data_IF_701449437953
#
_entry.id   IF_701449437953
#
_cell.length_a   1.000
_cell.length_b   1.000
_cell.length_c   1.000
_cell.angle_alpha   90.00
_cell.angle_beta   90.00
_cell.angle_gamma   90.00
#
_symmetry.space_group_name_H-M   'P 1'
#
loop_
_entity.id
_entity.type
_entity.pdbx_description
1 polymer ?
#
# COMPACT_ATOMS: atom_id res chain seq x y z
N UNK A 1 -7.39 17.54 5.85
CA UNK A 1 -8.52 16.64 5.71
C UNK A 1 -9.17 15.85 6.75
N UNK A 2 -9.91 16.01 7.68
CA UNK A 2 -10.11 15.48 8.33
C UNK A 2 -11.28 14.05 8.32
N UNK A 3 -11.83 13.76 9.35
CA UNK A 3 -12.86 12.82 8.85
C UNK A 3 -14.43 13.14 9.96
N UNK A 4 -15.29 12.75 8.91
CA UNK A 4 -16.73 12.83 9.00
C UNK A 4 -17.67 12.20 9.88
N UNK A 5 -18.20 12.43 11.56
CA UNK A 5 -18.60 11.78 12.12
C UNK A 5 -20.13 12.29 11.83
N UNK A 6 -21.21 11.33 12.44
CA UNK A 6 -22.57 11.67 12.33
C UNK A 6 -23.47 11.07 13.58
N UNK A 7 -24.10 12.57 14.10
CA UNK A 7 -24.99 12.07 14.95
C UNK A 7 -25.64 10.45 15.27
N UNK A 8 -25.98 9.85 16.06
CA UNK A 8 -26.36 8.27 16.37
C UNK A 8 -28.12 8.86 16.55
N UNK A 9 -28.40 9.42 15.27
CA UNK A 9 -29.83 9.49 14.90
C UNK A 9 -30.31 7.87 14.34
N UNK A 10 -29.99 7.15 13.94
CA UNK A 10 -30.06 6.04 13.23
C UNK A 10 -29.47 5.05 13.66
N UNK A 11 -29.24 3.45 14.16
CA UNK A 11 -28.36 2.21 14.41
C UNK A 11 -27.22 2.02 13.68
N UNK A 12 -27.75 2.33 12.55
CA UNK A 12 -26.54 2.75 11.23
C UNK A 12 -25.85 3.90 11.43
N UNK A 13 -25.90 5.08 11.74
CA UNK A 13 -25.15 5.83 11.42
C UNK A 13 -24.16 6.07 13.08
N UNK A 14 -24.91 5.58 14.10
CA UNK A 14 -24.09 5.19 15.54
C UNK A 14 -22.76 5.27 14.98
N UNK A 15 -22.12 4.45 14.44
CA UNK A 15 -20.52 3.29 14.39
C UNK A 15 -20.10 4.30 12.42
N UNK A 16 -21.34 4.98 11.57
CA UNK A 16 -20.67 5.55 10.59
C UNK A 16 -19.74 6.90 10.53
N UNK A 17 -18.64 6.14 10.21
CA UNK A 17 -17.42 7.27 9.91
C UNK A 17 -16.93 7.39 8.68
N UNK A 18 -16.78 9.17 8.03
CA UNK A 18 -16.26 9.02 6.36
C UNK A 18 -15.49 9.66 6.75
N UNK A 19 -14.46 9.77 5.59
CA UNK A 19 -13.33 11.07 4.80
C UNK A 19 -14.25 12.38 4.55
N UNK A 20 -13.94 13.43 5.41
CA UNK A 20 -14.03 14.76 5.08
C UNK A 20 -13.98 14.92 3.88
N UNK A 21 -14.96 15.28 2.96
CA UNK A 21 -14.62 16.17 1.58
C UNK A 21 -14.09 17.41 1.51
N UNK A 22 -14.39 18.11 2.53
CA UNK A 22 -14.08 19.96 2.79
C UNK A 22 -12.82 19.94 1.97
N UNK A 23 -12.41 20.90 0.82
CA UNK A 23 -11.45 21.50 0.11
C UNK A 23 -11.14 20.27 -1.42
N UNK A 24 -12.32 19.68 -1.12
CA UNK A 24 -12.24 18.90 -2.76
C UNK A 24 -13.30 19.92 -3.45
N UNK A 25 -12.89 19.67 -5.09
CA UNK A 25 -14.32 20.26 -6.01
C UNK A 25 -15.40 19.49 -5.77
N UNK A 26 -16.23 20.46 -6.00
CA UNK A 26 -17.70 19.88 -6.12
C UNK A 26 -18.14 20.01 -8.09
N UNK A 27 -17.49 20.57 -8.29
CA UNK A 27 -17.46 20.26 -10.29
C UNK A 27 -17.45 19.20 -10.63
N UNK A 28 -17.79 19.06 -11.81
CA UNK A 28 -18.10 17.91 -13.13
C UNK A 28 -16.50 17.75 -13.18
N UNK A 29 -16.15 15.95 -13.04
CA UNK A 29 -14.93 15.83 -13.85
C UNK A 29 -14.66 16.26 -15.25
N UNK A 30 -13.46 16.42 -16.26
CA UNK A 30 -13.15 17.13 -16.90
C UNK A 30 -13.47 16.18 -17.71
N UNK A 31 -14.16 16.67 -19.11
CA UNK A 31 -15.09 15.66 -20.26
C UNK A 31 -13.86 14.29 -20.71
N UNK A 32 -12.89 15.37 -21.39
CA UNK A 32 -12.28 14.79 -22.49
C UNK A 32 -11.03 14.15 -21.71
N UNK A 33 -11.44 13.82 -20.02
CA UNK A 33 -10.52 13.15 -19.81
C UNK A 33 -10.92 11.63 -18.25
N UNK A 34 -12.41 11.57 -18.90
CA UNK A 34 -13.65 10.76 -18.49
C UNK A 34 -13.86 9.44 -19.73
N UNK A 35 -13.53 8.23 -19.15
CA UNK A 35 -14.33 7.37 -19.98
C UNK A 35 -15.14 6.46 -19.59
N UNK A 36 -16.07 5.59 -20.30
CA UNK A 36 -16.98 4.26 -19.74
C UNK A 36 -16.67 3.70 -18.88
N UNK A 37 -16.59 3.32 -18.01
CA UNK A 37 -16.41 2.27 -16.84
C UNK A 37 -17.29 0.85 -17.13
N UNK A 38 -17.04 0.10 -17.92
CA UNK A 38 -17.90 -1.51 -17.55
C UNK A 38 -17.40 -2.70 -16.55
N UNK A 39 -17.96 -2.70 -15.67
CA UNK A 39 -17.95 -3.34 -14.80
C UNK A 39 -18.13 -5.04 -15.18
N UNK A 40 -16.85 -6.03 -14.27
CA UNK A 40 -17.17 -7.22 -14.81
C UNK A 40 -18.08 -8.05 -13.92
N UNK A 41 -18.42 -7.41 -12.34
CA UNK A 41 -19.00 -8.39 -11.89
C UNK A 41 -18.53 -9.53 -11.28
N UNK A 42 -17.09 -9.52 -11.40
CA UNK A 42 -16.26 -10.66 -11.14
C UNK A 42 -15.73 -11.92 -11.44
N UNK A 43 -16.60 -11.31 -13.23
CA UNK A 43 -16.20 -12.89 -14.29
C UNK A 43 -15.40 -12.19 -15.00
N UNK A 44 -15.37 -13.78 -15.70
CA UNK A 44 -14.23 -13.57 -16.89
C UNK A 44 -14.95 -13.76 -18.49
N UNK A 45 -13.64 -12.98 -19.25
CA UNK A 45 -14.39 -13.45 -20.84
C UNK A 45 -15.38 -14.34 -20.78
N UNK A 46 -14.77 -15.72 -20.31
CA UNK A 46 -15.74 -16.71 -20.21
C UNK A 46 -17.24 -17.02 -19.80
N UNK A 47 -17.73 -16.06 -19.39
CA UNK A 47 -18.58 -15.43 -17.95
C UNK A 47 -18.54 -16.32 -16.82
N UNK A 48 -17.82 -16.76 -16.70
CA UNK A 48 -17.59 -17.72 -15.20
C UNK A 48 -16.60 -16.74 -14.36
N UNK A 49 -17.51 -17.18 -12.55
CA UNK A 49 -17.14 -15.75 -11.51
C UNK A 49 -15.68 -16.58 -11.43
N UNK A 50 -14.56 -15.46 -11.51
CA UNK A 50 -13.29 -15.90 -11.37
C UNK A 50 -12.91 -15.19 -9.69
N UNK A 51 -13.35 -14.03 -9.65
CA UNK A 51 -13.19 -13.21 -8.55
C UNK A 51 -14.62 -13.12 -7.49
N UNK A 52 -14.75 -14.22 -6.27
CA UNK A 52 -16.40 -14.03 -5.56
C UNK A 52 -16.30 -12.69 -5.09
N UNK A 53 -17.50 -12.84 -4.66
CA UNK A 53 -18.13 -11.44 -3.65
C UNK A 53 -18.17 -9.94 -4.31
N UNK A 54 -17.99 -9.98 -6.02
CA UNK A 54 -18.10 -8.83 -6.75
C UNK A 54 -19.62 -8.28 -7.09
N UNK A 55 -20.02 -7.28 -7.61
CA UNK A 55 -20.86 -7.19 -8.37
C UNK A 55 -22.46 -6.05 -7.64
N UNK A 56 -22.94 -5.11 -8.34
CA UNK A 56 -23.98 -4.45 -7.66
C UNK A 56 -23.58 -3.52 -7.00
N UNK A 57 -22.43 -2.64 -7.46
CA UNK A 57 -22.17 -1.56 -7.31
C UNK A 57 -22.69 -0.23 -7.88
N UNK A 58 -22.48 0.86 -7.28
CA UNK A 58 -22.61 2.17 -8.29
C UNK A 58 -22.05 2.34 -9.23
N UNK A 59 -22.58 2.93 -10.35
CA UNK A 59 -21.99 2.79 -11.70
C UNK A 59 -20.73 4.24 -11.59
N UNK A 60 -19.52 3.77 -12.54
CA UNK A 60 -18.44 4.81 -12.29
C UNK A 60 -17.98 5.18 -13.76
N UNK A 61 -17.60 6.53 -13.81
CA UNK A 61 -16.95 7.04 -14.74
C UNK A 61 -15.56 6.94 -14.32
N UNK A 62 -14.42 6.06 -15.54
CA UNK A 62 -13.52 6.11 -15.30
C UNK A 62 -12.36 7.18 -15.76
N UNK A 63 -11.34 7.47 -15.10
CA UNK A 63 -10.62 9.26 -15.19
C UNK A 63 -9.19 8.46 -15.19
N UNK A 64 -8.53 9.15 -17.19
CA UNK A 64 -7.46 9.29 -17.49
C UNK A 64 -6.50 10.07 -16.63
N UNK A 65 -5.42 8.81 -16.08
CA UNK A 65 -4.36 9.23 -15.37
C UNK A 65 -3.47 9.28 -16.19
N UNK A 66 -2.24 10.71 -15.74
CA UNK A 66 -1.12 10.15 -16.50
C UNK A 66 0.00 9.75 -15.20
N UNK A 67 -0.12 8.31 -15.36
CA UNK A 67 0.96 7.77 -14.60
C UNK A 67 2.25 7.50 -15.27
N UNK A 68 2.70 8.44 -16.38
CA UNK A 68 4.17 8.05 -16.86
C UNK A 68 4.72 9.79 -16.62
N UNK A 69 4.41 10.94 -16.28
CA UNK A 69 4.33 11.77 -16.12
C UNK A 69 5.95 12.84 -17.28
N UNK A 70 5.87 12.34 -18.55
CA UNK A 70 6.55 12.01 -19.48
C UNK A 70 6.94 13.72 -20.42
N UNK A 71 5.39 14.33 -19.98
CA UNK A 71 5.73 15.93 -20.49
C UNK A 71 6.60 16.86 -19.85
N UNK A 72 7.31 17.56 -20.55
CA UNK A 72 7.99 18.80 -19.84
C UNK A 72 7.15 19.67 -19.70
N UNK A 73 7.63 20.73 -18.83
CA UNK A 73 7.23 21.89 -18.39
C UNK A 73 6.03 22.28 -16.79
N UNK A 74 6.13 23.54 -16.95
CA UNK A 74 5.28 23.61 -15.64
C UNK A 74 3.67 23.28 -15.77
N UNK A 75 3.27 22.02 -15.07
CA UNK A 75 1.73 22.04 -14.74
C UNK A 75 0.85 22.76 -13.48
N UNK A 76 0.12 24.00 -13.92
CA UNK A 76 -0.69 24.60 -12.27
C UNK A 76 -1.79 23.37 -12.12
N UNK A 77 -1.97 23.21 -10.83
CA UNK A 77 -3.10 22.63 -10.46
C UNK A 77 -4.31 23.69 -10.46
N UNK A 78 -5.61 23.13 -11.14
CA UNK A 78 -6.66 23.73 -11.38
C UNK A 78 -7.46 23.43 -10.40
N UNK A 79 -7.47 21.93 -9.73
CA UNK A 79 -8.87 21.75 -8.81
C UNK A 79 -8.07 20.09 -8.27
N UNK A 80 -8.88 20.03 -6.87
CA UNK A 80 -8.61 18.74 -6.24
C UNK A 80 -9.72 17.97 -6.80
N UNK A 81 -9.80 16.95 -7.20
CA UNK A 81 -11.12 15.70 -6.75
C UNK A 81 -11.04 14.74 -6.35
N UNK A 82 -12.29 13.92 -5.88
CA UNK A 82 -12.79 12.42 -5.65
C UNK A 82 -12.71 11.72 -6.51
N UNK A 83 -12.24 11.09 -7.11
CA UNK A 83 -12.34 9.92 -7.50
C UNK A 83 -12.88 8.34 -7.06
N UNK A 84 -14.02 7.63 -7.85
CA UNK A 84 -15.18 6.71 -7.22
C UNK A 84 -13.81 5.13 -7.59
N UNK A 85 -13.10 5.31 -8.38
CA UNK A 85 -12.03 4.24 -8.77
C UNK A 85 -10.96 3.98 -8.04
N UNK A 86 -10.16 4.39 -7.06
CA UNK A 86 -9.84 4.84 -5.79
C UNK A 86 -9.46 5.20 -5.21
N UNK A 87 -8.46 4.92 -3.85
CA UNK A 87 -8.80 5.64 -2.55
C UNK A 87 -7.97 7.29 -2.78
N UNK A 88 -7.28 7.29 -3.44
CA UNK A 88 -6.17 9.17 -3.25
C UNK A 88 -7.19 9.68 -3.93
N UNK A 89 -6.98 11.11 -3.72
CA UNK A 89 -7.54 11.93 -4.42
C UNK A 89 -6.52 12.62 -6.00
N UNK A 90 -7.31 13.49 -6.94
CA UNK A 90 -6.59 13.54 -8.00
C UNK A 90 -6.60 15.16 -8.13
N UNK A 91 -5.18 15.32 -8.73
CA UNK A 91 -5.24 16.85 -8.83
C UNK A 91 -6.18 17.05 -10.21
N UNK A 92 -6.25 17.73 -10.86
CA UNK A 92 -6.61 18.12 -12.58
C UNK A 92 -5.34 19.35 -12.53
N UNK A 93 -4.44 19.28 -13.25
CA UNK A 93 -3.41 19.98 -13.79
C UNK A 93 -3.27 20.50 -15.41
N UNK A 94 -3.44 21.75 -15.32
CA UNK A 94 -3.37 22.54 -16.57
C UNK A 94 -2.04 23.07 -17.03
N UNK A 95 -1.29 22.49 -18.73
CA UNK A 95 -0.29 23.10 -19.07
C UNK A 95 -0.09 24.28 -19.60
N UNK A 96 -0.38 25.32 -19.18
CA UNK A 96 -0.05 26.83 -19.68
C UNK A 96 0.39 26.73 -21.24
N UNK A 97 1.55 26.10 -21.45
CA UNK A 97 2.32 26.55 -22.97
C UNK A 97 1.47 25.53 -24.38
N UNK A 98 0.45 24.49 -23.48
CA UNK A 98 -0.31 23.75 -24.46
C UNK A 98 -1.73 24.13 -24.51
N UNK A 99 -2.41 23.98 -23.48
CA UNK A 99 -3.67 24.51 -22.96
C UNK A 99 -4.13 22.74 -22.50
N UNK A 100 -3.41 22.16 -22.05
CA UNK A 100 -3.56 20.67 -21.95
C UNK A 100 -3.74 20.20 -20.99
N UNK A 101 -4.64 19.38 -20.52
CA UNK A 101 -5.32 19.00 -18.88
C UNK A 101 -4.92 17.52 -18.72
N UNK A 102 -4.14 17.50 -17.73
CA UNK A 102 -4.33 16.09 -17.14
C UNK A 102 -4.39 15.71 -15.49
N UNK A 103 -5.05 14.47 -15.55
CA UNK A 103 -4.87 14.04 -14.06
C UNK A 103 -3.86 13.20 -13.51
N UNK A 104 -3.74 13.49 -12.52
CA UNK A 104 -2.45 12.99 -11.61
C UNK A 104 -3.01 12.72 -10.19
N UNK A 105 -2.25 11.91 -9.61
CA UNK A 105 -2.47 11.74 -8.44
C UNK A 105 -2.19 12.64 -7.29
N UNK A 106 -2.91 13.39 -6.34
CA UNK A 106 -2.58 14.36 -5.37
C UNK A 106 -1.80 14.06 -4.62
N UNK A 107 -0.31 14.10 -4.20
CA UNK A 107 0.34 14.34 -2.91
C UNK A 107 -0.73 14.86 -1.77
N UNK A 108 -0.32 14.79 -0.34
CA UNK A 108 -0.56 15.34 0.30
C UNK A 108 -0.01 16.85 0.96
N UNK A 109 -1.15 17.72 1.09
CA UNK A 109 -0.94 18.90 1.27
C UNK A 109 -1.19 19.21 0.17
N UNK A 110 -1.01 19.00 -1.05
CA UNK A 110 -1.34 20.01 -2.16
C UNK A 110 -2.51 21.04 -2.23
N UNK A 111 -2.73 22.24 -2.93
CA UNK A 111 -4.17 22.95 -3.06
C UNK A 111 -3.89 23.38 -4.47
N UNK A 112 -5.17 24.02 -4.73
CA UNK A 112 -5.59 24.64 -5.89
C UNK A 112 -4.17 26.03 -6.03
N UNK A 113 -3.85 26.03 -7.68
CA UNK A 113 -2.62 27.11 -7.69
C UNK A 113 -1.25 26.32 -7.50
N UNK A 114 -0.74 25.41 -6.56
CA UNK A 114 0.32 24.91 -6.90
C UNK A 114 1.07 24.57 -8.30
N UNK A 115 2.21 24.91 -8.41
CA UNK A 115 3.04 24.34 -9.15
C UNK A 115 3.29 23.12 -9.67
N UNK A 116 3.27 22.07 -10.24
CA UNK A 116 4.07 20.98 -10.42
C UNK A 116 4.89 20.79 -11.81
N UNK A 117 5.90 20.29 -11.47
CA UNK A 117 6.93 20.12 -12.68
C UNK A 117 7.74 18.46 -12.67
N UNK A 118 7.46 17.85 -14.27
CA UNK A 118 8.12 16.55 -14.20
C UNK A 118 9.15 17.44 -14.79
N UNK A 119 10.49 16.56 -14.71
CA UNK A 119 11.84 16.72 -15.28
C UNK A 119 12.95 16.15 -14.24
N UNK A 120 14.16 16.41 -14.95
CA UNK A 120 15.31 15.92 -14.16
C UNK A 120 15.83 17.26 -13.56
N UNK A 121 15.45 18.45 -13.78
CA UNK A 121 16.05 20.23 -12.89
C UNK A 121 14.46 20.38 -12.30
N UNK A 122 13.60 19.35 -12.01
CA UNK A 122 12.46 20.10 -11.30
C UNK A 122 13.25 20.06 -9.36
N UNK A 123 12.20 21.34 -8.91
CA UNK A 123 12.66 21.15 -7.42
C UNK A 123 12.36 19.70 -6.68
N UNK A 124 12.78 19.56 -5.37
CA UNK A 124 12.78 18.61 -4.32
C UNK A 124 11.55 19.06 -3.86
N UNK A 125 10.08 19.24 -4.70
CA UNK A 125 8.99 19.75 -3.94
C UNK A 125 7.80 18.64 -4.00
N UNK A 126 6.82 18.40 -2.94
CA UNK A 126 5.67 17.16 -3.19
C UNK A 126 4.87 17.72 -4.49
N UNK A 127 4.85 16.76 -5.22
CA UNK A 127 3.98 16.74 -6.46
C UNK A 127 4.91 16.69 -7.41
N UNK A 128 6.43 16.88 -7.82
CA UNK A 128 7.30 16.84 -9.09
C UNK A 128 7.51 15.65 -8.83
N UNK A 129 8.12 15.28 -10.48
CA UNK A 129 8.75 13.93 -10.81
C UNK A 129 9.78 14.07 -10.75
N UNK A 130 9.95 13.07 -10.69
CA UNK A 130 12.18 13.12 -11.27
C UNK A 130 12.14 11.60 -11.62
N UNK A 131 13.39 11.17 -11.86
CA UNK A 131 14.27 10.01 -11.90
C UNK A 131 14.57 9.67 -10.48
N UNK A 132 14.80 8.49 -9.99
CA UNK A 132 14.56 8.14 -8.50
C UNK A 132 16.43 8.94 -8.21
N UNK A 133 17.29 8.66 -9.18
CA UNK A 133 19.14 8.92 -9.52
C UNK A 133 18.86 10.70 -9.00
N UNK A 134 18.06 11.35 -9.14
CA UNK A 134 17.81 12.60 -8.68
C UNK A 134 17.31 12.93 -7.29
N UNK A 135 16.40 11.97 -6.77
CA UNK A 135 15.67 12.56 -5.57
C UNK A 135 16.71 12.53 -4.13
N UNK A 136 16.84 12.86 -3.43
CA UNK A 136 17.76 12.52 -2.65
C UNK A 136 17.19 11.56 -1.44
N UNK A 137 18.61 10.94 -0.90
CA UNK A 137 17.92 10.04 -0.14
C UNK A 137 17.51 10.03 1.22
N UNK A 138 16.55 9.35 1.84
CA UNK A 138 15.58 9.98 2.82
C UNK A 138 14.02 10.60 2.47
N UNK A 139 13.95 10.86 1.56
CA UNK A 139 12.72 11.42 0.58
C UNK A 139 11.76 10.36 0.58
N UNK A 140 10.24 10.97 1.13
CA UNK A 140 9.52 10.23 0.49
C UNK A 140 8.88 10.25 -0.57
N UNK A 141 8.35 9.52 -1.81
CA UNK A 141 7.80 9.42 -3.09
C UNK A 141 6.76 8.43 -3.07
N UNK A 142 6.39 8.52 -4.28
CA UNK A 142 5.08 7.47 -4.49
C UNK A 142 4.99 7.67 -6.06
N UNK A 143 3.97 7.08 -6.27
CA UNK A 143 3.48 6.50 -7.63
C UNK A 143 5.30 6.20 -8.21
N UNK A 144 5.55 5.37 -7.64
CA UNK A 144 6.97 4.75 -8.34
C UNK A 144 6.84 3.87 -9.52
N UNK A 145 7.75 3.98 -10.70
CA UNK A 145 7.71 3.03 -11.69
C UNK A 145 8.38 1.66 -11.10
N UNK A 146 8.76 0.58 -11.90
CA UNK A 146 8.72 -0.49 -11.07
C UNK A 146 9.47 -0.95 -12.62
N UNK A 147 9.44 -0.32 -13.36
CA UNK A 147 10.08 -0.40 -15.36
C UNK A 147 10.51 1.24 -15.40
N UNK A 148 11.64 1.48 -16.28
CA UNK A 148 11.63 2.77 -16.99
C UNK A 148 10.49 3.07 -17.91
N UNK A 149 9.29 3.79 -17.85
CA UNK A 149 8.94 4.24 -18.77
C UNK A 149 7.00 3.59 -19.10
N UNK A 150 7.23 2.20 -18.45
CA UNK A 150 6.39 1.68 -17.86
C UNK A 150 4.98 2.12 -17.33
N UNK A 151 5.55 3.30 -16.83
CA UNK A 151 4.28 4.17 -15.64
C UNK A 151 4.46 3.35 -14.12
N UNK A 152 3.84 4.72 -13.51
CA UNK A 152 3.66 3.92 -11.92
C UNK A 152 3.07 3.04 -11.60
N UNK A 153 3.73 2.22 -10.67
CA UNK A 153 3.16 0.89 -10.28
C UNK A 153 3.19 0.81 -8.85
N UNK A 154 4.11 1.39 -7.75
CA UNK A 154 4.37 1.22 -6.57
C UNK A 154 3.54 2.76 -5.91
N UNK A 155 3.01 2.28 -4.69
CA UNK A 155 2.48 3.30 -3.77
C UNK A 155 1.72 4.34 -4.39
N UNK A 156 0.45 3.78 -4.77
CA UNK A 156 -0.78 4.48 -5.51
C UNK A 156 -1.77 4.60 -4.78
N UNK A 157 -1.86 3.69 -3.55
CA UNK A 157 -3.17 4.03 -2.43
C UNK A 157 -3.10 5.25 -2.02
N UNK A 158 -4.07 5.57 -1.18
CA UNK A 158 -4.15 6.68 -0.16
C UNK A 158 -3.37 6.49 0.78
N UNK A 159 -2.55 7.89 1.61
CA UNK A 159 -1.30 7.54 2.71
C UNK A 159 -0.30 6.65 1.94
N UNK A 160 0.05 6.00 1.10
CA UNK A 160 0.88 5.17 0.97
C UNK A 160 1.73 6.05 0.19
N UNK A 161 3.02 5.79 0.53
CA UNK A 161 4.79 5.76 -0.11
C UNK A 161 5.24 5.03 -0.09
N UNK A 162 7.16 5.59 -0.73
CA UNK A 162 7.77 4.64 -0.29
C UNK A 162 9.06 5.27 0.18
N UNK A 163 10.20 4.99 0.72
CA UNK A 163 11.11 5.60 0.83
C UNK A 163 12.64 5.22 0.12
N UNK A 164 12.98 6.43 0.04
CA UNK A 164 14.39 6.02 -0.45
C UNK A 164 15.38 5.83 0.28
N UNK A 165 15.98 4.73 0.21
CA UNK A 165 17.01 4.37 1.86
C UNK A 165 18.62 4.46 1.36
N UNK A 166 18.78 4.30 0.33
CA UNK A 166 20.19 4.20 -0.49
C UNK A 166 20.39 4.20 -2.02
N UNK A 167 21.41 4.14 -2.16
CA UNK A 167 21.72 3.76 -3.72
C UNK A 167 22.89 3.05 -3.69
N UNK A 168 22.57 1.87 -5.23
CA UNK A 168 23.47 0.76 -5.30
C UNK A 168 23.78 0.48 -6.29
N UNK A 169 24.97 1.69 -7.24
CA UNK A 169 24.90 1.29 -8.53
C UNK A 169 23.98 2.01 -9.19
N UNK A 170 23.47 1.38 -10.07
CA UNK A 170 22.22 1.76 -11.36
C UNK A 170 20.79 1.32 -10.36
N UNK A 171 21.09 0.58 -9.50
CA UNK A 171 19.94 0.41 -8.53
C UNK A 171 19.45 1.55 -7.30
N UNK A 172 18.12 1.58 -7.04
CA UNK A 172 18.03 2.77 -5.83
C UNK A 172 16.99 1.50 -4.91
N UNK A 173 17.49 1.40 -3.59
CA UNK A 173 16.72 0.86 -2.82
C UNK A 173 15.39 1.28 -1.95
N UNK A 174 14.20 0.96 -2.25
CA UNK A 174 13.07 1.78 -1.80
C UNK A 174 12.45 0.69 -0.72
N UNK A 175 12.22 1.44 0.26
CA UNK A 175 11.55 0.94 1.21
C UNK A 175 10.11 1.15 0.99
N UNK A 176 9.10 -0.32 0.92
CA UNK A 176 7.92 0.13 0.52
C UNK A 176 6.99 0.25 1.99
N UNK A 177 5.82 0.58 1.60
CA UNK A 177 4.91 0.00 2.53
C UNK A 177 4.58 -1.34 3.48
N UNK A 178 4.91 -2.09 2.98
CA UNK A 178 4.76 -3.42 3.08
C UNK A 178 5.65 -4.04 4.43
N UNK A 179 6.74 -2.52 4.60
CA UNK A 179 8.36 -2.78 4.95
C UNK A 179 9.40 -3.66 4.24
N UNK A 180 8.75 -4.21 2.67
CA UNK A 180 9.70 -5.07 2.15
C UNK A 180 10.93 -4.05 1.53
N UNK A 181 12.43 -3.95 1.68
CA UNK A 181 13.20 -3.37 0.76
C UNK A 181 13.36 -3.81 -1.47
N UNK A 182 13.49 -3.03 -2.26
CA UNK A 182 13.24 -3.86 -3.30
C UNK A 182 14.22 -2.71 -3.95
N UNK A 183 15.23 -3.25 -4.49
CA UNK A 183 16.04 -2.58 -5.88
C UNK A 183 15.14 -2.02 -7.00
N UNK A 184 15.02 -0.69 -7.40
CA UNK A 184 14.26 -0.47 -8.85
C UNK A 184 15.39 0.04 -9.24
N UNK A 185 15.65 0.45 -10.86
CA UNK A 185 16.65 1.24 -11.56
C UNK A 185 16.60 2.52 -11.63
N UNK A 186 17.75 3.67 -11.17
CA UNK A 186 18.05 4.63 -10.75
C UNK A 186 17.00 5.66 -12.03
N UNK A 187 16.96 5.10 -13.32
CA UNK A 187 15.88 5.88 -14.15
C UNK A 187 14.89 5.44 -14.28
N UNK A 188 14.15 4.74 -12.87
CA UNK A 188 12.76 4.87 -12.93
C UNK A 188 12.12 6.10 -12.19
N UNK A 189 11.17 6.53 -12.90
CA UNK A 189 10.61 7.75 -12.27
C UNK A 189 9.90 7.52 -11.09
N UNK A 190 9.32 8.72 -10.01
CA UNK A 190 8.89 8.72 -9.15
C UNK A 190 8.80 10.21 -8.48
N UNK A 191 7.08 10.08 -8.06
CA UNK A 191 6.75 11.72 -7.95
C UNK A 191 7.38 11.65 -6.02
N UNK A 192 7.67 13.22 -6.23
CA UNK A 192 7.96 13.50 -4.23
C UNK A 192 6.51 13.37 -3.50
N UNK A 193 6.73 13.18 -2.21
CA UNK A 193 5.43 12.75 -1.51
C UNK A 193 4.68 11.71 -1.29
N UNK A 194 3.79 11.93 -0.16
CA UNK A 194 3.22 10.94 -0.28
C UNK A 194 1.86 11.17 -0.55
N UNK A 195 1.03 10.02 -0.92
CA UNK A 195 -0.45 10.02 -1.71
C UNK A 195 -1.50 10.68 -0.63
N UNK A 196 -2.47 11.63 -1.21
CA UNK A 196 -3.00 12.06 -0.67
C UNK A 196 -4.36 11.15 0.43
N UNK A 197 -5.00 12.05 1.32
CA UNK A 197 -5.98 11.13 1.77
C UNK A 197 -5.63 9.90 2.85
N UNK A 198 -4.41 9.82 4.19
CA UNK A 198 -3.82 8.93 4.37
C UNK A 198 -4.96 8.72 5.33
N UNK A 199 -6.26 9.09 5.69
CA UNK A 199 -7.29 8.75 6.87
C UNK A 199 -8.49 7.56 6.03
N UNK A 200 -8.48 7.66 4.98
CA UNK A 200 -9.16 6.68 4.40
C UNK A 200 -8.84 5.73 4.86
N UNK A 201 -8.17 4.79 5.74
CA UNK A 201 -7.77 3.97 6.64
C UNK A 201 -8.67 3.74 7.77
N UNK A 202 -9.33 4.76 8.31
CA UNK A 202 -9.66 4.92 9.40
C UNK A 202 -11.60 5.05 9.19
N UNK A 203 -11.98 5.16 7.93
CA UNK A 203 -13.10 4.88 7.72
C UNK A 203 -14.02 3.84 8.36
N UNK A 204 -15.04 4.12 8.79
CA UNK A 204 -16.29 2.99 9.22
C UNK A 204 -17.76 3.38 8.41
N UNK A 205 -17.64 1.89 7.81
CA UNK A 205 -18.77 1.84 6.76
C UNK A 205 -20.43 2.11 7.27
N UNK A 206 -19.97 1.37 9.00
CA UNK A 206 -21.25 1.83 9.64
C UNK A 206 -22.54 0.87 9.22
N UNK A 207 -22.99 0.57 8.03
CA UNK A 207 -23.67 -0.16 7.68
C UNK A 207 -23.28 -1.78 6.20
N UNK A 208 -24.13 -2.43 5.98
CA UNK A 208 -23.91 -3.73 5.07
C UNK A 208 -23.71 -2.67 3.43
N UNK A 209 -25.64 -2.11 3.39
CA UNK A 209 -25.77 -1.21 2.03
C UNK A 209 -24.73 -0.41 1.61
N UNK A 210 -24.10 0.26 2.49
CA UNK A 210 -22.46 0.67 2.19
C UNK A 210 -21.38 -0.09 1.35
N UNK A 211 -21.45 -1.30 1.77
CA UNK A 211 -20.95 -2.33 1.13
C UNK A 211 -20.83 -2.27 -0.10
N UNK A 212 -22.29 -2.65 -0.50
CA UNK A 212 -23.23 -3.25 -1.67
C UNK A 212 -22.73 -2.10 -2.13
N UNK A 213 -22.76 -0.74 -1.87
CA UNK A 213 -22.72 0.44 -3.09
C UNK A 213 -21.36 0.55 -3.37
N UNK A 214 -20.51 0.01 -2.72
CA UNK A 214 -18.88 -0.28 -3.20
C UNK A 214 -18.50 -1.71 -4.28
N UNK A 215 -19.65 -2.37 -4.13
CA UNK A 215 -19.99 -3.54 -5.01
C UNK A 215 -19.22 -4.53 -4.89
N UNK A 216 -19.59 -4.15 -3.51
CA UNK A 216 -18.65 -5.54 -2.43
C UNK A 216 -19.72 -6.30 -1.72
N UNK A 217 -20.23 -8.02 -2.66
CA UNK A 217 -20.91 -8.57 -2.02
C UNK A 217 -21.04 -9.48 -0.84
N UNK A 218 -21.80 -10.06 -0.01
CA UNK A 218 -21.76 -10.87 1.33
C UNK A 218 -21.18 -11.61 0.77
N UNK A 219 -20.07 -12.03 1.83
CA UNK A 219 -19.23 -13.09 1.58
C UNK A 219 -19.88 -14.22 3.08
N UNK A 220 -20.15 -15.31 2.51
CA UNK A 220 -20.40 -16.91 3.49
C UNK A 220 -19.01 -17.52 3.61
N UNK A 221 -19.09 -17.78 5.36
CA UNK A 221 -18.00 -18.54 5.93
C UNK A 221 -18.18 -20.01 5.21
N UNK A 222 -16.93 -20.61 5.30
CA UNK A 222 -16.92 -21.83 4.72
C UNK A 222 -17.66 -22.83 5.69
N UNK A 223 -17.41 -22.35 6.91
CA UNK A 223 -18.15 -23.59 8.14
C UNK A 223 -20.05 -23.05 8.27
N UNK A 224 -19.94 -22.67 7.47
CA UNK A 224 -21.66 -22.39 7.24
C UNK A 224 -22.33 -22.78 6.12
N UNK A 225 -21.26 -23.86 4.98
CA UNK A 225 -21.83 -24.74 3.63
C UNK A 225 -21.73 -25.86 3.93
N UNK A 226 -22.28 -26.29 3.06
CA UNK A 226 -22.28 -27.83 3.29
C UNK A 226 -20.32 -28.22 2.65
N UNK A 227 -20.63 -29.81 2.84
CA UNK A 227 -19.09 -30.59 2.74
C UNK A 227 -18.75 -30.24 0.93
N UNK A 228 -19.67 -30.01 0.36
CA UNK A 228 -19.52 -29.95 -1.35
C UNK A 228 -18.69 -28.54 -1.71
N UNK A 229 -19.54 -27.94 -0.99
CA UNK A 229 -18.77 -26.71 -1.23
C UNK A 229 -18.06 -26.02 -0.40
N UNK A 230 -17.54 -25.91 0.50
CA UNK A 230 -16.51 -25.81 1.19
C UNK A 230 -15.84 -27.16 2.16
N UNK A 231 -14.41 -27.55 1.70
CA UNK A 231 -13.60 -27.82 2.91
C UNK A 231 -13.99 -27.91 4.25
N UNK A 232 -14.85 -27.05 4.93
CA UNK A 232 -14.72 -26.70 6.44
C UNK A 232 -16.35 -27.02 6.33
N UNK A 233 -17.18 -27.84 5.26
CA UNK A 233 -18.62 -27.59 5.21
C UNK A 233 -18.96 -29.22 6.30
N UNK A 234 -20.52 -28.95 6.76
CA UNK A 234 -20.86 -29.82 7.45
C UNK A 234 -20.46 -30.39 8.73
N UNK A 235 -21.25 -31.02 9.49
CA UNK A 235 -21.36 -31.12 11.03
C UNK A 235 -22.65 -30.51 11.74
N UNK A 236 -23.20 -31.92 12.35
CA UNK A 236 -23.77 -31.18 13.36
C UNK A 236 -23.69 -30.09 14.10
N UNK A 237 -25.18 -29.28 13.83
CA UNK A 237 -24.81 -27.68 14.73
C UNK A 237 -23.45 -26.39 14.37
N UNK A 238 -22.96 -26.39 15.43
CA UNK A 238 -21.91 -25.14 14.74
C UNK A 238 -20.28 -25.93 14.88
N UNK A 239 -19.78 -25.98 13.75
CA UNK A 239 -18.14 -26.56 13.94
C UNK A 239 -16.68 -25.59 13.92
N UNK A 240 -15.95 -26.00 14.26
CA UNK A 240 -14.79 -25.40 14.16
C UNK A 240 -14.25 -25.69 12.28
N UNK A 241 -14.67 -26.25 11.71
CA UNK A 241 -14.36 -26.89 10.68
C UNK A 241 -13.88 -28.38 10.36
N UNK A 242 -13.29 -28.53 11.56
CA UNK A 242 -12.59 -30.54 11.95
C UNK A 242 -11.18 -30.17 10.63
N UNK A 243 -10.74 -29.21 10.65
CA UNK A 243 -9.25 -29.56 10.38
C UNK A 243 -8.91 -28.23 10.47
N UNK A 244 -7.32 -28.45 9.98
CA UNK A 244 -6.68 -26.88 9.77
C UNK A 244 -7.17 -26.09 8.61
N UNK A 245 -7.40 -24.80 9.03
CA UNK A 245 -7.92 -23.33 7.65
C UNK A 245 -7.38 -23.62 6.46
N UNK A 246 -8.45 -23.84 5.51
CA UNK A 246 -8.13 -24.09 3.89
C UNK A 246 -8.72 -23.28 3.20
N UNK A 247 -8.25 -22.30 1.77
CA UNK A 247 -9.67 -22.32 1.33
C UNK A 247 -10.69 -23.09 0.16
N UNK A 248 -11.59 -22.65 -0.19
CA UNK A 248 -12.83 -23.38 -1.04
C UNK A 248 -11.75 -24.36 -1.38
N UNK A 249 -10.54 -24.08 -2.63
CA UNK A 249 -10.22 -24.91 -3.27
C UNK A 249 -8.94 -25.92 -2.66
N UNK A 250 -9.26 -25.76 -0.97
CA UNK A 250 -8.50 -27.04 -0.20
C UNK A 250 -6.73 -26.61 -0.05
N UNK A 251 -6.58 -25.58 -0.55
CA UNK A 251 -4.99 -24.91 -0.23
C UNK A 251 -4.89 -24.41 0.87
N UNK A 252 -3.98 -24.52 1.80
CA UNK A 252 -3.56 -23.46 3.18
C UNK A 252 -3.86 -22.44 3.57
N UNK A 253 -4.28 -21.80 4.05
CA UNK A 253 -4.85 -20.37 4.55
C UNK A 253 -3.81 -19.80 5.45
N UNK A 254 -3.18 -20.59 6.53
CA UNK A 254 -2.38 -20.13 7.57
C UNK A 254 -0.96 -20.53 7.57
N UNK A 255 -0.03 -19.70 7.21
CA UNK A 255 1.03 -19.35 7.13
C UNK A 255 1.74 -20.27 6.00
N UNK A 256 1.14 -20.31 4.72
CA UNK A 256 1.74 -21.41 3.32
C UNK A 256 1.88 -19.92 2.59
N UNK A 257 2.82 -20.24 2.35
CA UNK A 257 3.77 -19.25 1.57
C UNK A 257 3.66 -19.25 0.33
N UNK A 258 3.02 -18.40 -0.59
CA UNK A 258 2.27 -18.82 -2.04
C UNK A 258 2.99 -18.03 -2.84
N UNK A 259 4.21 -17.18 -2.77
CA UNK A 259 4.84 -16.24 -3.70
C UNK A 259 5.97 -18.01 -4.37
N UNK A 260 5.61 -18.10 -5.63
CA UNK A 260 6.47 -18.79 -6.80
C UNK A 260 7.74 -18.72 -6.45
N UNK A 261 8.65 -19.71 -6.39
CA UNK A 261 10.30 -20.04 -5.94
C UNK A 261 10.65 -19.56 -7.10
N UNK A 262 11.84 -19.27 -7.15
CA UNK A 262 12.98 -19.03 -8.00
C UNK A 262 12.59 -18.08 -9.16
N UNK A 263 11.76 -16.71 -8.55
CA UNK A 263 10.92 -16.54 -9.58
C UNK A 263 12.02 -14.69 -9.81
N UNK A 264 12.32 -14.93 -11.45
CA UNK A 264 13.58 -14.12 -11.54
C UNK A 264 13.35 -12.71 -10.89
N UNK A 265 12.17 -12.26 -10.27
CA UNK A 265 12.32 -11.01 -9.05
C UNK A 265 12.69 -10.97 -8.12
N UNK A 266 13.04 -12.09 -7.67
CA UNK A 266 13.83 -12.13 -6.14
C UNK A 266 15.10 -11.42 -6.57
N UNK A 267 15.88 -11.88 -7.11
CA UNK A 267 17.08 -10.88 -7.10
C UNK A 267 16.87 -9.44 -6.46
N UNK A 268 15.76 -8.93 -7.20
CA UNK A 268 15.54 -7.44 -6.87
C UNK A 268 15.13 -7.17 -5.61
N UNK A 269 14.67 -7.87 -4.41
CA UNK A 269 14.07 -8.07 -3.30
C UNK A 269 15.08 -7.85 -1.93
N UNK A 270 15.82 -7.34 -1.85
CA UNK A 270 16.40 -7.33 -0.47
C UNK A 270 15.84 -7.42 0.99
N UNK A 271 15.81 -9.07 0.84
CA UNK A 271 15.66 -9.74 2.40
C UNK A 271 16.60 -9.06 3.86
N UNK A 272 16.06 -8.82 4.98
CA UNK A 272 16.94 -8.86 5.76
C UNK A 272 17.36 -10.08 6.21
N UNK A 273 18.63 -10.24 5.65
CA UNK A 273 18.88 -11.42 5.76
C UNK A 273 19.18 -11.15 7.77
N UNK A 274 18.90 -12.06 9.11
CA UNK A 274 18.97 -11.76 9.91
C UNK A 274 20.18 -11.62 10.62
N UNK A 275 19.57 -11.01 11.67
CA UNK A 275 21.18 -10.96 12.86
C UNK A 275 21.10 -12.44 12.88
N UNK A 276 22.62 -12.85 12.73
CA UNK A 276 22.95 -14.05 13.76
C UNK A 276 23.71 -13.60 14.83
N UNK A 277 22.98 -13.68 16.62
CA UNK A 277 23.48 -13.31 17.63
C UNK A 277 23.81 -15.11 18.76
N UNK A 278 25.31 -15.30 19.17
CA UNK A 278 25.25 -16.17 19.83
C UNK A 278 24.04 -16.50 21.09
N UNK A 279 22.91 -16.95 21.93
CA UNK A 279 22.62 -17.26 23.23
C UNK A 279 23.37 -17.50 24.18
N UNK A 280 24.09 -17.33 25.46
CA UNK A 280 24.24 -18.36 25.99
C UNK A 280 23.58 -19.22 26.74
N UNK A 281 23.38 -20.21 26.93
CA UNK A 281 22.16 -21.48 27.32
C UNK A 281 22.51 -22.31 28.50
N UNK A 282 23.92 -21.23 29.66
CA UNK A 282 24.69 -22.13 30.07
C UNK A 282 25.25 -23.15 30.33
N UNK A 283 25.98 -23.90 29.01
CA UNK A 283 26.48 -24.43 28.66
C UNK A 283 27.74 -24.30 27.20
N UNK A 284 27.09 -23.71 26.30
CA UNK A 284 27.21 -23.21 25.17
C UNK A 284 26.44 -22.67 24.20
N UNK A 285 27.15 -21.44 23.82
CA UNK A 285 26.81 -20.81 22.72
C UNK A 285 26.01 -21.33 21.60
N UNK A 286 24.71 -21.24 21.89
CA UNK A 286 23.46 -21.40 20.16
C UNK A 286 23.71 -20.06 19.43
N UNK A 287 23.89 -20.45 18.21
CA UNK A 287 23.80 -19.55 17.01
C UNK A 287 21.87 -19.57 16.79
N UNK A 288 21.30 -18.00 17.71
CA UNK A 288 20.33 -17.83 16.72
C UNK A 288 19.72 -16.82 15.79
N UNK A 289 19.68 -17.58 14.64
CA UNK A 289 19.22 -16.33 13.30
C UNK A 289 17.96 -15.71 13.56
N UNK A 290 18.26 -14.73 13.25
CA UNK A 290 16.91 -13.56 13.71
C UNK A 290 16.41 -13.18 12.74
N UNK A 291 15.55 -13.85 11.90
CA UNK A 291 15.11 -13.46 10.42
C UNK A 291 13.39 -12.88 10.66
N UNK A 292 13.36 -12.18 9.51
CA UNK A 292 11.98 -12.19 9.48
C UNK A 292 10.86 -12.70 9.36
N UNK A 293 11.45 -14.11 9.16
CA UNK A 293 10.30 -15.07 8.90
C UNK A 293 10.24 -15.90 10.42
N UNK A 294 11.05 -15.62 11.33
CA UNK A 294 11.11 -16.58 12.91
C UNK A 294 10.68 -15.34 14.01
N UNK A 295 10.15 -14.11 13.77
CA UNK A 295 10.06 -13.61 14.95
C UNK A 295 8.76 -12.87 14.65
N UNK A 296 8.45 -13.19 15.85
CA UNK A 296 6.42 -12.72 16.88
C UNK A 296 6.65 -11.91 17.46
N UNK A 297 6.05 -10.94 16.78
CA UNK A 297 6.20 -9.03 17.86
C UNK A 297 6.49 -8.13 16.89
N UNK A 298 7.47 -7.40 18.12
CA UNK A 298 8.17 -5.92 17.28
C UNK A 298 9.48 -6.15 16.23
N UNK A 299 9.36 -5.29 15.51
CA UNK A 299 10.35 -5.77 14.86
C UNK A 299 11.59 -5.02 14.88
N UNK A 300 12.29 -5.54 14.77
CA UNK A 300 14.23 -5.61 14.88
C UNK A 300 14.68 -3.96 14.58
N UNK A 301 14.75 -3.10 15.22
CA UNK A 301 14.92 -1.60 15.30
C UNK A 301 14.07 -0.76 16.37
N UNK A 302 13.33 -1.50 17.03
CA UNK A 302 12.03 -1.15 18.29
C UNK A 302 12.96 -0.78 19.61
N UNK A 303 13.97 -2.07 19.87
CA UNK A 303 14.91 -2.06 20.79
C UNK A 303 16.43 -1.25 20.84
N UNK A 304 16.49 -0.40 21.14
CA UNK A 304 17.61 0.30 21.23
C UNK A 304 18.50 -0.77 22.24
N UNK A 305 19.52 -1.03 21.65
CA UNK A 305 20.33 -2.30 22.44
C UNK A 305 20.93 -1.50 24.33
N UNK A 306 20.38 -2.28 24.86
CA UNK A 306 20.62 -2.32 25.97
C UNK A 306 22.56 -2.46 26.18
N UNK A 307 22.39 -1.30 27.20
CA UNK A 307 24.35 -1.47 27.66
C UNK A 307 25.20 -2.64 26.95
N UNK A 308 26.23 -2.82 25.94
CA UNK A 308 26.81 -3.48 26.24
C UNK A 308 27.33 -4.07 27.51
N UNK A 309 26.71 -5.32 28.05
CA UNK A 309 27.51 -5.90 29.03
C UNK A 309 28.89 -6.27 29.00
N UNK A 310 29.47 -5.32 29.60
CA UNK A 310 30.81 -5.37 29.93
C UNK A 310 30.61 -6.57 31.48
N UNK A 311 31.26 -7.91 31.39
CA UNK A 311 31.36 -8.66 32.26
C UNK A 311 31.19 -8.09 33.83
N UNK A 312 30.54 -9.46 34.94
CA UNK A 312 30.57 -8.88 36.04
C UNK A 312 32.17 -9.28 36.43
N UNK A 313 32.59 -7.78 37.39
CA UNK A 313 33.88 -7.89 38.01
C UNK A 313 33.88 -9.33 38.92
N UNK A 314 34.90 -10.17 38.45
CA UNK A 314 35.07 -11.73 39.07
C UNK A 314 35.56 -10.99 39.94
N UNK A 315 35.62 -11.67 41.52
CA UNK A 315 36.26 -11.67 42.84
C UNK A 315 37.83 -11.41 42.71
N UNK A 316 38.05 -10.42 42.27
CA UNK A 316 39.95 -10.06 43.10
C UNK A 316 40.01 -10.23 44.91
N UNK A 317 40.15 -11.55 45.04
CA UNK A 317 40.70 -12.15 46.06
C UNK A 317 41.74 -12.22 45.78
N UNK A 318 42.44 -11.59 46.72
CA UNK A 318 44.01 -11.46 46.89
C UNK A 318 44.33 -12.89 47.21
N UNK A 319 45.63 -13.32 46.66
CA UNK A 319 46.59 -14.80 47.28
C UNK A 319 47.95 -13.66 47.45
N UNK A 320 47.79 -13.61 48.65
CA UNK A 320 48.78 -12.94 49.54
C UNK A 320 49.39 -14.05 50.90
N UNK A 321 50.39 -14.43 49.93
CA UNK A 321 51.34 -15.60 50.83
C UNK A 321 52.40 -16.36 49.52
#
# INVERSE_FOLDING_TARGET
>A
MGMKFFNPVTPSSRGTVLVSKVGLSKDEPEKSLTSGKKSSGGRNNHGRITTRHRGGGHKKKYRVIDFKRNRSGQGIVEKIEYDPNRSGFLALISYKEDDIKSYILAPQGMKPGDVVTAGNDADILPGNCLLLKHIPVGSFVHNVELKPGNGAAIARAAGCYAQIVGRDGQYVLLRLRSGQIRLILSSCKATIGVVSNPDHKNRKLGKAGRSRWLGIRPTVRGVAMNPVDHPHGGGEGKTSGGRHPVTPWGVATKGKKTRRRNKSSDKYIKQLKGLKFAVYNGKDYIPVNVNDQNMIGHKFGEFSPTRKFTGHSGDKKATRR
#
